data_IF_260343617197
#
_entry.id   IF_260343617197
#
_cell.length_a   1.000
_cell.length_b   1.000
_cell.length_c   1.000
_cell.angle_alpha   90.00
_cell.angle_beta   90.00
_cell.angle_gamma   90.00
#
_symmetry.space_group_name_H-M   'P 1'
#
loop_
_entity.id
_entity.type
_entity.pdbx_description
1 polymer ?
#
# COMPACT_ATOMS: atom_id res chain seq x y z
N UNK A 1 -17.81 5.36 -13.36
CA UNK A 1 -16.29 5.62 -14.14
C UNK A 1 -15.80 4.11 -13.64
N UNK A 2 -15.00 3.68 -14.98
CA UNK A 2 -14.80 2.22 -14.82
C UNK A 2 -12.91 2.03 -14.22
N UNK A 3 -13.03 1.25 -13.15
CA UNK A 3 -11.72 1.50 -12.32
C UNK A 3 -11.00 0.49 -13.10
N UNK A 4 -9.54 0.83 -13.56
CA UNK A 4 -8.48 -0.24 -13.96
C UNK A 4 -8.47 -1.46 -12.96
N UNK A 5 -7.92 -2.43 -13.33
CA UNK A 5 -7.22 -3.84 -12.93
C UNK A 5 -5.75 -3.13 -11.98
N UNK A 6 -6.11 -3.32 -10.86
CA UNK A 6 -5.06 -3.09 -9.70
C UNK A 6 -5.18 -2.07 -8.88
N UNK A 7 -6.00 -0.96 -9.35
CA UNK A 7 -6.75 -0.06 -8.66
C UNK A 7 -7.42 -0.52 -7.41
N UNK A 8 -6.84 0.44 -5.90
CA UNK A 8 -7.68 0.25 -4.94
C UNK A 8 -8.38 1.34 -4.76
N UNK A 9 -9.66 0.72 -4.03
CA UNK A 9 -10.33 1.84 -3.61
C UNK A 9 -10.84 1.49 -2.20
N UNK A 10 -11.42 3.12 -1.81
CA UNK A 10 -12.18 3.06 -0.32
C UNK A 10 -13.29 3.64 -0.54
N UNK A 11 -14.48 3.49 0.32
CA UNK A 11 -15.68 4.39 1.00
C UNK A 11 -14.70 5.31 1.61
N UNK A 12 -15.45 7.01 1.12
CA UNK A 12 -15.09 7.97 1.85
C UNK A 12 -16.19 8.60 2.82
N UNK A 13 -17.36 7.85 2.78
CA UNK A 13 -18.82 8.56 3.43
C UNK A 13 -18.44 8.13 4.76
N UNK A 14 -18.11 9.23 5.53
CA UNK A 14 -17.63 9.44 7.35
C UNK A 14 -18.43 8.60 8.20
N UNK A 15 -20.02 8.12 7.77
CA UNK A 15 -20.76 7.48 8.72
C UNK A 15 -20.42 5.97 8.01
N UNK A 16 -20.29 5.64 7.42
CA UNK A 16 -20.20 3.96 6.66
C UNK A 16 -19.04 3.49 7.96
N UNK A 17 -19.61 1.91 8.45
CA UNK A 17 -18.53 1.30 9.06
C UNK A 17 -17.46 1.45 8.24
N UNK A 18 -17.49 0.53 6.86
CA UNK A 18 -16.25 0.41 6.30
C UNK A 18 -15.43 1.33 5.44
N UNK A 19 -15.85 2.48 6.33
CA UNK A 19 -14.72 3.77 6.15
C UNK A 19 -13.32 3.42 6.06
N UNK A 20 -12.02 3.62 5.05
CA UNK A 20 -11.05 3.48 5.56
C UNK A 20 -10.72 2.19 4.99
N UNK A 21 -11.73 1.27 4.75
CA UNK A 21 -11.09 -0.32 4.46
C UNK A 21 -10.76 -0.05 2.51
N UNK A 22 -9.74 -0.73 2.51
CA UNK A 22 -8.77 -1.03 1.27
C UNK A 22 -9.65 -2.17 0.36
N UNK A 23 -10.30 -2.13 -0.43
CA UNK A 23 -10.95 -2.86 -1.50
C UNK A 23 -9.86 -2.70 -2.73
N UNK A 24 -9.70 -4.03 -3.36
CA UNK A 24 -9.45 -4.12 -4.86
C UNK A 24 -9.93 -4.21 -6.06
N UNK A 25 -10.27 -3.23 -7.06
CA UNK A 25 -10.99 -3.29 -8.51
C UNK A 25 -11.12 -4.32 -8.98
N UNK A 26 -10.30 -4.94 -8.90
CA UNK A 26 -10.69 -6.51 -9.73
C UNK A 26 -11.78 -7.26 -8.64
N UNK A 27 -11.97 -7.45 -7.60
CA UNK A 27 -12.85 -7.95 -7.16
C UNK A 27 -14.12 -7.07 -7.00
N UNK A 28 -14.23 -6.26 -8.20
CA UNK A 28 -15.58 -5.75 -8.21
C UNK A 28 -16.13 -6.09 -9.33
N UNK A 29 -15.15 -6.72 -10.91
CA UNK A 29 -15.60 -7.33 -11.56
C UNK A 29 -16.13 -6.32 -12.47
N UNK A 30 -16.64 -6.97 -13.88
CA UNK A 30 -16.51 -6.26 -14.86
C UNK A 30 -18.28 -4.88 -14.61
N UNK A 31 -19.13 -5.59 -13.72
CA UNK A 31 -19.81 -4.89 -12.95
C UNK A 31 -19.28 -4.63 -11.57
N UNK A 32 -18.20 -4.20 -11.34
CA UNK A 32 -17.93 -3.26 -10.23
C UNK A 32 -18.60 -2.50 -9.78
N UNK A 33 -18.95 -2.90 -8.66
CA UNK A 33 -20.05 -1.78 -8.28
C UNK A 33 -19.09 -0.84 -7.65
N UNK A 34 -19.12 0.79 -8.46
CA UNK A 34 -18.42 1.84 -7.69
C UNK A 34 -19.00 2.11 -6.45
N UNK A 35 -19.59 1.20 -5.67
CA UNK A 35 -20.46 1.61 -4.61
C UNK A 35 -20.38 0.58 -3.52
N UNK A 36 -20.01 1.03 -2.34
CA UNK A 36 -19.81 0.61 -1.00
C UNK A 36 -20.64 -1.01 -0.56
N UNK A 37 -20.70 -1.93 -0.39
CA UNK A 37 -21.24 -2.53 -0.17
C UNK A 37 -22.45 -2.73 1.52
N UNK A 38 -21.77 -1.54 2.05
CA UNK A 38 -22.54 -1.51 3.39
C UNK A 38 -23.30 -0.22 3.74
N UNK A 39 -22.99 0.97 2.90
CA UNK A 39 -23.37 1.82 2.44
C UNK A 39 -24.22 2.44 1.60
N UNK A 40 -23.48 1.70 0.07
CA UNK A 40 -24.31 2.16 -1.63
C UNK A 40 -23.92 3.38 -2.12
N UNK A 41 -22.84 4.00 -1.26
CA UNK A 41 -21.65 5.02 -1.30
C UNK A 41 -21.32 5.24 -2.65
N UNK A 42 -20.34 5.97 -3.27
CA UNK A 42 -19.43 5.52 -4.33
C UNK A 42 -18.10 5.51 -3.86
N UNK A 43 -17.70 4.39 -3.76
CA UNK A 43 -16.23 4.18 -4.04
C UNK A 43 -14.81 5.58 -4.82
N UNK A 44 -14.27 5.75 -4.18
CA UNK A 44 -12.77 6.44 -4.42
C UNK A 44 -11.83 5.65 -4.64
N UNK A 45 -11.28 5.96 -5.53
CA UNK A 45 -9.60 5.34 -6.44
C UNK A 45 -8.53 6.20 -5.05
N UNK A 46 -7.98 5.73 -4.02
CA UNK A 46 -6.88 5.67 -3.27
C UNK A 46 -5.86 4.96 -4.20
N UNK A 47 -4.58 5.59 -4.10
CA UNK A 47 -3.50 5.03 -4.76
C UNK A 47 -3.08 4.42 -3.50
N UNK A 48 -2.53 3.00 -3.67
CA UNK A 48 -1.75 2.08 -2.47
C UNK A 48 -1.16 2.79 -1.78
N UNK A 49 -0.57 2.30 -0.50
CA UNK A 49 0.65 3.38 0.23
C UNK A 49 1.75 3.03 -0.53
N UNK A 50 2.48 4.39 -0.65
CA UNK A 50 3.81 4.00 -1.07
C UNK A 50 4.61 3.28 -0.59
N UNK A 51 4.52 2.01 -1.24
CA UNK A 51 5.72 1.15 -0.24
C UNK A 51 6.83 2.04 0.28
N UNK A 52 7.19 0.57 1.10
CA UNK A 52 8.38 1.26 2.54
C UNK A 52 9.73 2.21 1.49
N UNK A 53 9.39 2.98 1.52
CA UNK A 53 10.94 4.03 0.64
C UNK A 53 12.10 3.45 1.45
N UNK A 54 12.40 2.25 0.88
CA UNK A 54 13.97 1.80 0.93
C UNK A 54 14.78 3.43 0.41
N UNK A 55 15.05 3.86 1.45
CA UNK A 55 16.49 5.07 1.74
C UNK A 55 17.24 4.29 1.41
N UNK A 56 18.07 3.78 0.11
CA UNK A 56 18.86 3.30 -0.32
C UNK A 56 20.26 3.94 -0.10
N UNK A 57 20.22 4.59 1.10
CA UNK A 57 21.55 5.20 1.80
C UNK A 57 22.51 4.11 1.60
N UNK A 58 23.53 4.31 0.87
CA UNK A 58 24.66 3.56 0.95
C UNK A 58 25.22 3.40 2.40
N UNK A 59 24.97 1.35 2.37
CA UNK A 59 26.19 1.70 3.81
C UNK A 59 27.36 1.47 3.90
N UNK A 60 28.03 2.29 4.11
CA UNK A 60 29.44 2.31 4.31
C UNK A 60 30.14 1.30 4.31
N UNK A 61 31.17 0.72 3.46
CA UNK A 61 32.09 -0.63 3.35
C UNK A 61 32.68 -0.28 4.70
N UNK A 62 32.08 -0.46 6.20
CA UNK A 62 33.28 -0.69 6.95
C UNK A 62 34.69 -1.41 6.55
N UNK A 63 36.07 -0.55 6.50
CA UNK A 63 37.03 -1.07 6.81
C UNK A 63 37.20 -1.81 7.62
N UNK A 64 37.89 -3.54 6.99
CA UNK A 64 38.01 -4.55 8.00
C UNK A 64 38.95 -4.21 8.82
N UNK A 65 38.79 -4.45 10.28
CA UNK A 65 39.21 -3.36 11.21
C UNK A 65 40.89 -4.61 10.85
N UNK A 66 42.16 -4.22 11.16
CA UNK A 66 43.18 -5.06 11.04
C UNK A 66 43.33 -6.13 11.82
N UNK A 67 43.80 -6.98 11.96
CA UNK A 67 43.87 -8.34 12.80
C UNK A 67 44.97 -7.59 14.24
N UNK A 68 44.65 -7.86 15.24
CA UNK A 68 45.32 -7.25 16.13
C UNK A 68 46.46 -8.82 16.38
N UNK A 69 48.04 -8.76 16.29
CA UNK A 69 48.45 -10.38 16.40
C UNK A 69 48.25 -10.49 18.25
N UNK A 70 47.90 -11.89 18.04
CA UNK A 70 47.97 -12.26 19.40
C UNK A 70 49.51 -12.50 19.88
N UNK A 71 49.37 -12.18 21.39
CA UNK A 71 50.78 -12.58 22.30
C UNK A 71 50.81 -13.79 22.32
N UNK A 72 52.08 -14.24 22.26
CA UNK A 72 51.89 -15.83 22.25
C UNK A 72 52.33 -16.32 23.87
#
# INVERSE_FOLDING_TARGET
MQYLPGWTVQCINPQCQARGQWLRAVLAGPFGSDRCCNCGEQLRNVPPPLGPQLRMRPRALTSRQPLRPRPR
#
